data_IF_245908147106
#
_entry.id   IF_245908147106
#
_cell.length_a   1.000
_cell.length_b   1.000
_cell.length_c   1.000
_cell.angle_alpha   90.00
_cell.angle_beta   90.00
_cell.angle_gamma   90.00
#
_symmetry.space_group_name_H-M   'P 1'
#
loop_
_entity.id
_entity.type
_entity.pdbx_description
1 polymer ?
#
# COMPACT_ATOMS: atom_id res chain seq x y z
N UNK A 1 17.96 -2.21 -9.82
CA UNK A 1 18.24 -1.35 -11.15
C UNK A 1 17.39 -2.33 -11.95
N UNK A 2 16.31 -2.36 -12.63
CA UNK A 2 15.87 -3.46 -14.18
C UNK A 2 15.52 -1.79 -15.21
N UNK A 3 15.73 -2.62 -16.10
CA UNK A 3 16.37 -1.82 -17.60
C UNK A 3 14.69 -1.13 -18.16
N UNK A 4 15.10 0.34 -18.44
CA UNK A 4 14.59 1.47 -19.40
C UNK A 4 14.14 0.58 -20.94
N UNK A 5 13.39 -0.12 -20.67
CA UNK A 5 11.93 0.15 -22.36
C UNK A 5 10.91 0.69 -21.89
N UNK A 6 11.23 2.42 -22.63
CA UNK A 6 10.29 3.16 -22.52
C UNK A 6 8.91 3.18 -23.16
N UNK A 7 8.03 1.79 -23.16
CA UNK A 7 7.10 1.28 -24.28
C UNK A 7 5.84 0.96 -23.08
N UNK A 8 6.05 1.18 -21.98
CA UNK A 8 4.47 0.86 -21.55
C UNK A 8 3.51 2.13 -21.73
N UNK A 9 2.69 1.18 -22.34
CA UNK A 9 1.37 2.47 -22.59
C UNK A 9 0.49 2.66 -21.68
N UNK A 10 0.90 2.20 -20.26
CA UNK A 10 0.13 2.26 -19.12
C UNK A 10 0.64 2.45 -17.46
N UNK A 11 2.11 3.60 -18.55
CA UNK A 11 2.97 4.23 -17.36
C UNK A 11 2.10 5.51 -16.46
N UNK A 12 1.21 5.84 -17.65
CA UNK A 12 0.46 7.21 -17.31
C UNK A 12 -0.84 6.36 -15.96
N UNK A 13 -1.22 5.05 -15.95
CA UNK A 13 -2.46 4.25 -15.09
C UNK A 13 -1.59 4.09 -13.84
N UNK A 14 -0.47 4.07 -13.34
CA UNK A 14 -0.10 4.34 -11.61
C UNK A 14 -0.38 5.49 -11.30
N UNK A 15 -1.26 5.81 -10.86
CA UNK A 15 -1.65 7.28 -10.18
C UNK A 15 -2.20 7.01 -9.11
N UNK A 16 -2.38 8.09 -8.08
CA UNK A 16 -2.67 8.42 -6.51
C UNK A 16 -4.76 7.68 -7.19
N UNK A 17 -5.29 7.69 -6.61
CA UNK A 17 -6.37 6.79 -6.41
C UNK A 17 -6.67 6.26 -7.49
N UNK A 18 -5.83 5.14 -7.60
CA UNK A 18 -5.84 3.37 -8.54
C UNK A 18 -6.19 2.44 -7.67
N UNK A 19 -7.06 1.51 -7.96
CA UNK A 19 -7.11 0.66 -7.27
C UNK A 19 -6.43 -0.63 -7.80
N UNK A 20 -5.63 -1.30 -7.19
CA UNK A 20 -4.53 -2.70 -7.85
C UNK A 20 -4.95 -3.80 -7.29
N UNK A 21 -5.80 -4.47 -8.38
CA UNK A 21 -6.88 -5.72 -7.62
C UNK A 21 -6.46 -6.66 -8.65
N UNK A 22 -6.04 -7.82 -7.96
CA UNK A 22 -5.80 -9.22 -8.10
C UNK A 22 -6.86 -10.02 -8.57
N UNK A 23 -7.14 -11.08 -9.26
CA UNK A 23 -8.20 -11.71 -9.46
C UNK A 23 -8.41 -12.52 -8.34
N UNK A 24 -7.52 -13.31 -7.67
CA UNK A 24 -7.54 -14.09 -6.21
C UNK A 24 -7.55 -13.20 -5.03
N UNK A 25 -7.59 -11.67 -5.17
CA UNK A 25 -7.54 -11.00 -3.84
C UNK A 25 -9.16 -11.47 -2.60
N UNK A 26 -8.82 -11.42 -1.59
CA UNK A 26 -9.82 -11.48 -0.93
C UNK A 26 -10.53 -10.12 -0.64
N UNK A 27 -11.75 -10.49 0.11
CA UNK A 27 -12.43 -9.26 0.64
C UNK A 27 -11.68 -8.10 1.18
N UNK A 28 -10.31 -8.34 2.16
CA UNK A 28 -9.68 -7.41 3.29
C UNK A 28 -9.01 -7.26 2.34
N UNK A 29 -7.81 -7.73 1.54
CA UNK A 29 -7.30 -7.11 0.47
C UNK A 29 -7.96 -6.24 -0.67
N UNK A 30 -8.76 -6.37 -1.05
CA UNK A 30 -9.85 -5.20 -1.81
C UNK A 30 -10.40 -4.10 -0.99
N UNK A 31 -10.60 -4.27 0.11
CA UNK A 31 -10.72 -2.93 1.05
C UNK A 31 -9.04 -2.38 1.26
N UNK A 32 -8.19 -3.22 1.47
CA UNK A 32 -6.92 -2.28 1.73
C UNK A 32 -7.00 -1.61 0.58
N UNK A 33 -6.82 -1.92 -0.62
CA UNK A 33 -6.36 -1.09 -1.81
C UNK A 33 -7.49 -0.10 -1.76
N UNK A 34 -9.14 -0.14 -1.35
CA UNK A 34 -10.24 0.79 -1.03
C UNK A 34 -9.01 1.83 -0.01
N UNK A 35 -9.12 1.88 0.86
CA UNK A 35 -8.12 2.53 2.40
C UNK A 35 -7.07 3.23 1.02
N UNK A 36 -6.12 2.98 0.42
CA UNK A 36 -5.58 3.75 -0.44
C UNK A 36 -6.36 4.64 -0.76
N UNK A 37 -7.21 4.23 -1.70
CA UNK A 37 -7.98 5.64 -2.62
C UNK A 37 -8.74 6.47 -1.74
N UNK A 38 -8.91 5.48 -0.44
CA UNK A 38 -9.76 6.88 0.24
C UNK A 38 -8.58 8.11 0.93
N UNK A 39 -7.27 7.86 1.07
CA UNK A 39 -6.27 8.17 1.86
C UNK A 39 -5.90 9.41 0.08
N UNK A 40 -5.85 9.12 -0.72
CA UNK A 40 -5.58 9.64 -2.24
C UNK A 40 -6.63 10.60 -2.05
N UNK A 41 -8.02 10.39 -1.77
CA UNK A 41 -8.82 11.33 -2.14
C UNK A 41 -8.88 12.30 -1.04
N UNK A 42 -8.97 11.71 0.20
CA UNK A 42 -8.48 12.92 1.29
C UNK A 42 -7.74 13.67 1.28
N UNK A 43 -6.58 14.10 0.30
CA UNK A 43 -5.64 14.69 0.38
C UNK A 43 -5.73 15.21 -1.18
N UNK A 44 -6.72 15.09 -1.88
CA UNK A 44 -7.33 16.00 -3.64
C UNK A 44 -6.61 15.01 -4.42
N UNK A 45 -6.30 13.78 -4.49
CA UNK A 45 -5.77 12.92 -5.64
C UNK A 45 -4.32 13.79 -5.64
N UNK A 46 -2.97 14.08 -5.01
CA UNK A 46 -1.92 15.16 -4.38
C UNK A 46 -1.13 13.80 -6.12
N UNK A 47 -0.02 15.05 -6.57
CA UNK A 47 1.04 14.40 -7.41
C UNK A 47 1.24 12.91 -6.83
N UNK A 48 1.69 11.82 -7.40
CA UNK A 48 2.86 10.78 -7.42
C UNK A 48 3.80 11.03 -6.43
N UNK A 49 4.61 12.25 -6.32
CA UNK A 49 5.83 12.32 -5.60
C UNK A 49 5.27 12.65 -4.01
N UNK A 50 4.53 13.51 -4.10
CA UNK A 50 3.64 14.01 -2.56
C UNK A 50 3.26 12.07 -1.90
N UNK A 51 2.35 11.81 -2.88
CA UNK A 51 1.40 10.30 -2.49
C UNK A 51 2.80 9.30 -1.89
N UNK A 52 4.08 9.38 -2.79
CA UNK A 52 4.94 8.39 -2.63
C UNK A 52 6.11 9.25 -1.54
N UNK A 53 6.05 10.20 -1.17
CA UNK A 53 6.82 10.60 0.07
C UNK A 53 6.91 9.26 1.19
N UNK A 54 8.32 8.92 1.34
CA UNK A 54 8.35 7.94 2.22
C UNK A 54 7.58 8.03 3.53
N UNK A 55 7.41 8.65 4.58
CA UNK A 55 6.80 8.63 5.57
C UNK A 55 5.14 8.49 5.49
N UNK A 56 4.80 9.17 4.68
CA UNK A 56 3.56 9.41 3.89
C UNK A 56 2.88 7.52 3.56
N UNK A 57 4.03 6.85 2.72
CA UNK A 57 3.98 5.79 2.26
C UNK A 57 3.66 4.48 3.05
N UNK A 58 4.33 4.93 4.13
CA UNK A 58 4.35 4.01 5.76
C UNK A 58 3.18 4.57 6.47
N UNK A 59 2.54 5.36 6.52
CA UNK A 59 0.94 5.60 7.05
C UNK A 59 0.58 5.44 6.03
N UNK A 60 0.14 5.49 4.84
CA UNK A 60 -1.03 4.99 4.07
C UNK A 60 -0.83 3.25 4.31
N UNK A 61 -0.06 2.71 4.29
CA UNK A 61 0.28 1.39 4.53
C UNK A 61 -0.17 0.65 5.60
N UNK A 62 0.05 1.09 6.85
CA UNK A 62 -0.28 1.05 7.96
C UNK A 62 -1.69 0.97 8.18
N UNK A 63 -2.32 1.74 7.37
CA UNK A 63 -4.33 2.61 7.92
C UNK A 63 -4.47 1.18 6.86
N UNK A 64 -4.22 1.01 5.64
CA UNK A 64 -4.28 -0.48 4.91
C UNK A 64 -4.03 -1.64 5.34
N UNK A 65 -3.18 -1.75 5.82
CA UNK A 65 -3.01 -3.51 7.05
C UNK A 65 -4.22 -3.45 8.46
N UNK A 66 -4.56 -2.44 8.69
CA UNK A 66 -5.11 -2.46 10.09
C UNK A 66 -6.51 -2.25 9.51
N UNK A 67 -7.61 -2.25 8.54
CA UNK A 67 -8.57 -2.32 7.85
C UNK A 67 -8.35 -4.11 8.01
N UNK A 68 -6.89 -4.82 7.15
CA UNK A 68 -7.58 -6.34 7.30
C UNK A 68 -7.15 -6.84 8.55
N UNK A 69 -6.36 -6.35 9.18
CA UNK A 69 -6.01 -6.78 10.69
C UNK A 69 -7.23 -6.94 11.38
N UNK A 70 -8.24 -5.60 11.51
CA UNK A 70 -9.78 -5.24 12.12
C UNK A 70 -10.69 -6.65 12.10
N UNK A 71 -10.15 -6.96 10.50
CA UNK A 71 -11.28 -7.85 9.98
C UNK A 71 -11.42 -9.51 10.61
N UNK A 72 -9.72 -9.78 10.62
CA UNK A 72 -9.80 -10.69 11.21
C UNK A 72 -9.53 -10.93 12.54
N UNK A 73 -9.77 -9.51 13.06
CA UNK A 73 -9.97 -9.88 14.79
C UNK A 73 -11.39 -10.46 14.90
N UNK A 74 -12.09 -9.43 14.25
CA UNK A 74 -13.66 -9.42 14.21
C UNK A 74 -14.24 -10.61 14.12
N UNK A 75 -13.10 -11.89 13.16
CA UNK A 75 -13.79 -13.23 12.97
C UNK A 75 -13.23 -13.93 13.69
N UNK A 76 -12.21 -13.66 14.59
CA UNK A 76 -11.84 -14.24 15.71
C UNK A 76 -10.96 -15.46 15.31
N UNK A 77 -9.98 -14.98 13.95
CA UNK A 77 -8.70 -15.34 13.55
C UNK A 77 -7.41 -14.71 13.61
N UNK A 78 -7.05 -15.01 15.01
CA UNK A 78 -6.35 -14.43 15.38
C UNK A 78 -4.68 -15.10 14.67
N UNK A 79 -4.44 -16.10 13.97
CA UNK A 79 -3.51 -16.66 13.18
C UNK A 79 -3.41 -15.96 11.52
N UNK A 80 -4.02 -15.25 11.35
CA UNK A 80 -4.56 -14.70 10.07
C UNK A 80 -4.27 -12.77 10.59
N UNK A 81 -4.57 -12.35 11.55
CA UNK A 81 -4.39 -11.27 11.89
C UNK A 81 -2.65 -10.87 12.29
N UNK A 82 -2.10 -12.12 13.01
CA UNK A 82 -0.72 -12.38 13.17
C UNK A 82 0.32 -12.14 12.01
N UNK A 83 -0.16 -12.95 11.17
CA UNK A 83 0.31 -12.63 9.55
C UNK A 83 0.21 -11.57 8.69
N UNK A 84 -0.94 -11.24 9.05
CA UNK A 84 -1.39 -9.65 8.29
C UNK A 84 -0.33 -8.46 8.93
N UNK A 85 0.00 -8.97 10.29
CA UNK A 85 1.15 -8.06 11.14
C UNK A 85 2.79 -8.29 10.67
N UNK A 86 2.52 -9.38 10.30
CA UNK A 86 3.76 -9.92 10.19
C UNK A 86 3.92 -8.96 8.44
N UNK A 87 3.37 -9.37 7.49
CA UNK A 87 3.34 -8.72 5.85
C UNK A 87 3.25 -7.55 6.27
N UNK A 88 2.69 -6.49 6.90
CA UNK A 88 2.94 -5.22 6.86
C UNK A 88 4.45 -4.48 7.75
N UNK A 89 5.25 -5.80 8.57
CA UNK A 89 6.16 -5.51 8.82
C UNK A 89 7.50 -5.51 7.82
N UNK A 90 7.13 -6.39 6.94
CA UNK A 90 7.73 -6.77 5.78
C UNK A 90 7.51 -5.98 4.64
N UNK A 91 6.53 -5.04 4.19
CA UNK A 91 6.19 -4.10 3.91
C UNK A 91 7.07 -3.01 4.10
N UNK A 92 6.91 -2.35 5.52
CA UNK A 92 7.22 -1.73 5.79
C UNK A 92 9.14 -1.30 5.80
N UNK A 93 9.32 -2.87 5.97
CA UNK A 93 11.01 -3.05 5.72
C UNK A 93 11.62 -2.80 4.52
N UNK A 94 10.70 -3.34 3.48
CA UNK A 94 11.54 -2.84 2.37
C UNK A 94 11.05 -1.42 1.68
N UNK A 95 9.68 -0.60 2.64
CA UNK A 95 10.08 0.65 2.68
C UNK A 95 10.92 1.20 2.66
N UNK A 96 11.99 1.18 4.17
CA UNK A 96 12.80 1.91 4.58
C UNK A 96 14.14 1.41 3.18
N UNK A 97 13.92 -0.37 3.10
CA UNK A 97 15.33 -1.20 2.48
C UNK A 97 15.33 0.22 0.96
N UNK A 98 14.03 0.54 0.29
CA UNK A 98 14.19 1.02 -1.06
C UNK A 98 14.21 2.52 -1.00
N UNK A 99 13.41 3.43 -0.07
CA UNK A 99 12.64 4.67 -0.05
C UNK A 99 13.03 5.56 0.93
N UNK A 100 13.75 4.85 2.18
CA UNK A 100 14.08 5.51 2.80
C UNK A 100 15.34 6.71 3.01
N UNK A 101 14.70 7.84 3.04
CA UNK A 101 15.87 9.21 2.82
C UNK A 101 17.57 8.46 3.36
N UNK A 102 18.50 8.70 2.43
CA UNK A 102 19.71 8.64 2.74
C UNK A 102 20.06 10.14 3.99
N UNK A 103 20.50 9.64 5.15
CA UNK A 103 20.69 10.97 5.87
C UNK A 103 22.17 11.37 5.41
N UNK A 104 21.89 12.55 4.94
CA UNK A 104 23.29 13.34 4.48
C UNK A 104 23.79 13.69 5.49
#
# INVERSE_FOLDING_TARGET
MLGKNDTDPFREIYGPGQLNIYEDASISALRHEYQHFLDDMAKGYPILDVTYEFKNRIIMELRAYMVEIKEADRIGNKALAEQLWNNYRSERQYLIDNFSPINE
#
